data_IF_646065585279
#
_entry.id   IF_646065585279
#
_cell.length_a   1.000
_cell.length_b   1.000
_cell.length_c   1.000
_cell.angle_alpha   90.00
_cell.angle_beta   90.00
_cell.angle_gamma   90.00
#
_symmetry.space_group_name_H-M   'P 1'
#
loop_
_entity.id
_entity.type
_entity.pdbx_description
1 polymer ?
#
# COMPACT_ATOMS: atom_id res chain seq x y z
N UNK A 1 -0.73 -13.18 0.75
CA UNK A 1 -1.95 -12.58 0.23
C UNK A 1 -1.63 -11.49 1.34
N UNK A 2 -1.69 -10.31 1.13
CA UNK A 2 -2.15 -9.05 2.15
C UNK A 2 -3.38 -8.18 2.19
N UNK A 3 -3.97 -7.56 3.23
CA UNK A 3 -5.47 -7.47 3.32
C UNK A 3 -5.24 -6.24 4.30
N UNK A 4 -5.59 -4.95 4.29
CA UNK A 4 -5.77 -4.04 5.31
C UNK A 4 -6.91 -3.20 4.56
N UNK A 5 -7.62 -2.73 5.79
CA UNK A 5 -9.06 -1.50 6.04
C UNK A 5 -8.51 -0.39 6.33
N UNK A 6 -9.21 0.94 5.72
CA UNK A 6 -9.16 1.91 6.10
C UNK A 6 -9.71 2.50 7.74
N UNK A 7 -9.48 3.18 8.44
CA UNK A 7 -9.62 3.03 10.11
C UNK A 7 -11.49 3.86 10.23
N UNK A 8 -11.93 4.19 9.03
CA UNK A 8 -13.24 5.26 9.07
C UNK A 8 -14.24 3.67 8.52
N UNK A 9 -13.38 2.29 8.24
CA UNK A 9 -14.39 1.45 7.24
C UNK A 9 -14.96 1.55 5.96
N UNK A 10 -14.34 2.40 5.35
CA UNK A 10 -15.44 2.82 4.08
C UNK A 10 -14.70 2.21 2.88
N UNK A 11 -13.26 2.02 3.52
CA UNK A 11 -12.28 1.23 2.33
C UNK A 11 -11.67 -0.17 2.97
N UNK A 12 -11.68 -1.21 1.72
CA UNK A 12 -10.59 -2.22 1.86
C UNK A 12 -9.62 -2.40 0.64
N UNK A 13 -8.50 -2.70 1.02
CA UNK A 13 -7.39 -3.01 -0.17
C UNK A 13 -7.09 -4.45 -0.11
N UNK A 14 -7.15 -4.98 -0.99
CA UNK A 14 -6.46 -6.90 -1.22
C UNK A 14 -5.05 -6.57 -2.01
N UNK A 15 -4.02 -7.10 -1.60
CA UNK A 15 -3.17 -7.67 -2.37
C UNK A 15 -3.17 -9.16 -3.08
N UNK A 16 -3.14 -9.38 -4.21
CA UNK A 16 -3.59 -10.95 -4.48
C UNK A 16 -1.85 -11.14 -5.08
N UNK A 17 -1.55 -12.31 -4.65
CA UNK A 17 -0.03 -12.58 -4.95
C UNK A 17 -0.41 -13.08 -6.56
N UNK A 18 -1.22 -13.64 -7.11
CA UNK A 18 -1.50 -15.06 -8.40
C UNK A 18 -1.51 -13.88 -9.66
N UNK A 19 -2.14 -12.21 -9.89
CA UNK A 19 -2.08 -11.37 -10.12
C UNK A 19 -1.28 -10.32 -10.57
N UNK A 20 -0.29 -10.17 -8.98
CA UNK A 20 0.15 -9.26 -8.81
C UNK A 20 -0.55 -7.61 -8.86
N UNK A 21 -1.36 -7.58 -7.81
CA UNK A 21 -2.22 -6.58 -8.33
C UNK A 21 -2.73 -6.27 -6.84
N UNK A 22 -3.45 -4.97 -6.56
CA UNK A 22 -3.78 -4.30 -4.83
C UNK A 22 -5.24 -3.85 -5.81
N UNK A 23 -6.79 -4.36 -5.11
CA UNK A 23 -7.97 -4.18 -5.59
C UNK A 23 -7.98 -3.76 -4.32
N UNK A 24 -9.16 -2.74 -4.45
CA UNK A 24 -9.99 -1.74 -3.67
C UNK A 24 -11.38 -2.21 -3.74
N UNK A 25 -12.01 -1.78 -2.36
CA UNK A 25 -13.26 -2.13 -2.49
C UNK A 25 -13.70 -0.86 -1.30
N UNK A 26 -15.03 -0.65 -2.24
CA UNK A 26 -15.76 0.47 -0.92
C UNK A 26 -16.55 0.03 -0.33
N UNK A 27 -17.36 -0.01 0.89
CA UNK A 27 -18.36 -0.05 1.50
C UNK A 27 -19.34 0.73 1.08
N UNK A 28 -20.14 0.17 0.85
CA UNK A 28 -21.73 0.99 0.49
C UNK A 28 -22.76 1.04 1.82
N UNK A 29 -22.26 0.38 3.35
CA UNK A 29 -23.19 0.35 4.41
C UNK A 29 -23.93 -0.93 4.43
N UNK A 30 -24.33 -1.45 5.58
CA UNK A 30 -25.16 -2.81 5.55
C UNK A 30 -24.09 -3.95 5.25
N UNK A 31 -23.07 -4.43 5.30
CA UNK A 31 -22.00 -5.06 4.74
C UNK A 31 -22.16 -5.07 3.47
N UNK A 32 -22.40 -4.26 2.77
CA UNK A 32 -22.25 -4.07 1.17
C UNK A 32 -21.16 -3.68 0.90
N UNK A 33 -20.11 -4.48 -0.44
CA UNK A 33 -18.97 -3.95 -0.58
C UNK A 33 -18.99 -4.09 -2.35
N UNK A 34 -18.44 -2.75 -2.41
CA UNK A 34 -17.93 -2.50 -4.12
C UNK A 34 -16.68 -2.86 -4.99
N UNK A 35 -16.40 -3.57 -5.48
CA UNK A 35 -15.10 -3.52 -5.99
C UNK A 35 -14.80 -2.38 -7.28
N UNK A 36 -13.80 -1.56 -6.66
CA UNK A 36 -13.33 -0.40 -7.44
C UNK A 36 -12.53 -1.04 -8.84
N UNK A 37 -12.94 -0.42 -9.95
CA UNK A 37 -12.00 -0.55 -11.31
C UNK A 37 -10.37 -0.65 -11.58
N UNK A 38 -10.25 0.37 -10.61
CA UNK A 38 -9.16 0.82 -10.24
C UNK A 38 -8.17 -0.27 -9.79
N UNK A 39 -6.90 -0.74 -9.95
CA UNK A 39 -5.66 -1.21 -9.41
C UNK A 39 -4.35 -1.04 -9.31
N UNK A 40 -3.73 -1.18 -8.64
CA UNK A 40 -2.06 -1.31 -8.42
C UNK A 40 -1.91 -2.07 -8.54
N UNK A 41 -0.37 -2.17 -9.21
CA UNK A 41 0.78 -3.44 -9.53
C UNK A 41 0.75 -3.47 -8.70
N UNK A 42 1.34 -4.41 -7.66
CA UNK A 42 1.55 -4.62 -6.31
C UNK A 42 2.84 -5.61 -6.31
N UNK A 43 3.70 -5.40 -5.81
CA UNK A 43 5.34 -5.88 -5.05
C UNK A 43 3.98 -7.75 -4.73
N UNK A 44 4.57 -8.72 -5.69
CA UNK A 44 4.58 -10.14 -4.97
C UNK A 44 5.50 -10.17 -3.96
N UNK A 45 4.62 -10.75 -2.84
CA UNK A 45 5.30 -10.89 -0.95
C UNK A 45 5.32 -9.55 -0.55
N UNK A 46 4.61 -8.57 -1.15
CA UNK A 46 5.22 -7.14 -0.26
C UNK A 46 4.08 -7.18 0.81
N UNK A 47 3.43 -6.26 1.58
CA UNK A 47 3.06 -5.53 2.48
C UNK A 47 1.62 -4.11 2.15
N UNK A 48 1.26 -4.30 2.70
CA UNK A 48 0.18 -2.84 2.91
C UNK A 48 -0.56 -2.67 3.88
N UNK A 49 -0.66 -1.60 3.91
CA UNK A 49 -1.45 -0.34 4.74
C UNK A 49 -2.57 0.50 4.91
N UNK A 50 -3.64 0.23 4.50
CA UNK A 50 -4.23 2.04 4.50
C UNK A 50 -3.86 2.78 5.99
N UNK A 51 -4.24 4.26 5.32
CA UNK A 51 -4.45 5.20 6.43
C UNK A 51 -5.99 5.30 7.09
N UNK A 52 -6.39 5.87 8.19
CA UNK A 52 -7.62 6.23 8.79
C UNK A 52 -8.37 6.24 7.66
N UNK A 53 -8.25 7.05 6.80
CA UNK A 53 -9.27 7.71 6.01
C UNK A 53 -9.30 6.75 4.03
N UNK A 54 -8.38 6.11 4.32
CA UNK A 54 -7.93 5.32 2.85
C UNK A 54 -7.07 5.69 1.72
N UNK A 55 -7.05 7.30 1.56
CA UNK A 55 -6.92 8.54 1.11
C UNK A 55 -5.00 7.88 0.89
N UNK A 56 -4.46 6.93 1.78
CA UNK A 56 -2.82 7.11 2.18
C UNK A 56 -2.82 5.18 2.15
N UNK A 57 -2.00 4.70 0.97
CA UNK A 57 -1.52 3.48 1.07
C UNK A 57 -0.21 3.30 1.51
N UNK A 58 0.56 2.95 2.34
CA UNK A 58 1.57 2.35 2.59
C UNK A 58 2.04 0.75 1.40
N UNK A 59 2.63 1.15 0.73
CA UNK A 59 3.28 -0.51 -0.12
C UNK A 59 4.78 -0.84 0.06
N UNK A 60 4.80 -2.08 1.27
CA UNK A 60 6.32 -2.28 1.62
C UNK A 60 6.54 -3.88 0.72
N UNK A 61 7.68 -3.50 -0.33
CA UNK A 61 8.37 -5.00 -0.59
C UNK A 61 9.65 -5.65 -0.02
N UNK A 62 9.78 -6.75 0.48
CA UNK A 62 10.80 -6.87 0.92
C UNK A 62 11.97 -6.81 -0.48
N UNK A 63 13.48 -6.62 -0.28
CA UNK A 63 14.62 -6.54 -1.08
C UNK A 63 15.36 -7.56 -0.73
N UNK A 64 16.12 -8.17 -1.52
CA UNK A 64 16.79 -9.53 -1.27
C UNK A 64 18.11 -8.35 -0.46
N UNK A 65 19.17 -9.36 0.49
CA UNK A 65 20.09 -8.31 1.52
C UNK A 65 20.88 -8.87 0.86
N UNK A 66 21.91 -7.56 0.03
CA UNK A 66 22.97 -8.23 -0.20
C UNK A 66 23.77 -8.89 1.09
N UNK A 67 24.22 -10.03 0.48
CA UNK A 67 24.93 -10.97 1.98
C UNK A 67 24.72 -10.73 3.19
N UNK A 68 23.65 -10.06 3.55
CA UNK A 68 23.68 -10.02 4.93
C UNK A 68 22.23 -10.60 5.44
N UNK A 69 22.08 -10.67 7.00
CA UNK A 69 20.83 -11.68 7.51
C UNK A 69 19.20 -10.38 7.56
N UNK A 70 19.90 -8.68 6.99
CA UNK A 70 19.05 -8.09 7.26
C UNK A 70 17.72 -7.85 6.44
N UNK A 71 16.69 -8.00 6.11
CA UNK A 71 15.67 -7.92 5.28
C UNK A 71 15.49 -6.23 5.20
N UNK A 72 16.16 -5.61 3.68
CA UNK A 72 15.82 -4.29 3.43
C UNK A 72 14.55 -4.10 3.28
N UNK A 73 13.54 -3.73 3.50
CA UNK A 73 12.50 -2.90 2.59
C UNK A 73 12.46 -1.83 1.88
N UNK A 74 11.49 -1.66 1.06
CA UNK A 74 11.48 -0.53 0.33
C UNK A 74 10.10 -0.11 0.37
N UNK A 75 9.42 0.93 0.77
CA UNK A 75 8.34 1.33 1.22
C UNK A 75 8.22 2.40 0.12
N UNK A 76 6.59 2.72 -0.29
CA UNK A 76 6.86 3.09 -0.94
C UNK A 76 4.76 4.05 -0.48
N UNK A 77 4.64 5.09 -0.21
CA UNK A 77 3.68 5.73 0.03
C UNK A 77 2.63 6.42 -1.08
N UNK A 78 1.64 5.75 -1.31
CA UNK A 78 1.08 6.36 -2.74
C UNK A 78 -0.74 6.92 -1.67
N UNK A 79 -0.68 8.05 -2.33
CA UNK A 79 -1.85 9.15 -2.21
C UNK A 79 -3.21 8.96 -3.53
N UNK A 80 -4.18 8.66 -2.88
CA UNK A 80 -5.88 8.76 -4.14
C UNK A 80 -5.49 9.98 -4.22
N UNK A 81 -5.04 10.69 -5.70
CA UNK A 81 -5.82 11.41 -6.30
C UNK A 81 -7.30 11.36 -6.79
N UNK A 82 -8.06 11.77 -6.30
CA UNK A 82 -9.34 12.46 -6.33
C UNK A 82 -9.52 13.01 -8.12
N UNK A 83 -8.59 13.71 -8.50
CA UNK A 83 -9.19 13.92 -10.11
C UNK A 83 -8.68 13.37 -10.89
N UNK A 84 -7.50 12.53 -11.04
CA UNK A 84 -7.20 12.02 -12.29
C UNK A 84 -7.68 10.45 -11.68
N UNK A 85 -8.77 9.73 -10.53
CA UNK A 85 -8.82 8.85 -10.35
C UNK A 85 -7.94 7.63 -10.48
N UNK A 86 -6.79 8.26 -9.67
CA UNK A 86 -5.56 7.54 -10.04
C UNK A 86 -4.75 7.11 -8.18
N UNK A 87 -3.70 6.26 -8.10
CA UNK A 87 -2.79 6.45 -7.02
C UNK A 87 -1.80 7.14 -7.54
N UNK A 88 -0.91 8.29 -6.83
CA UNK A 88 0.15 8.42 -7.31
C UNK A 88 1.42 8.52 -5.55
N UNK A 89 2.38 8.04 -6.10
CA UNK A 89 3.86 8.46 -5.02
C UNK A 89 3.72 9.49 -4.66
N UNK A 90 3.63 9.70 -2.93
CA UNK A 90 3.79 10.82 -2.37
C UNK A 90 5.18 11.11 -1.97
N UNK A 91 6.28 9.92 -1.89
CA UNK A 91 7.32 9.48 -1.54
C UNK A 91 8.35 8.97 -2.47
N UNK A 92 9.75 9.27 -3.08
CA UNK A 92 10.44 8.55 -3.43
C UNK A 92 10.63 7.01 -2.57
N UNK A 93 11.29 6.17 -2.45
CA UNK A 93 11.63 4.83 -1.67
C UNK A 93 12.23 4.84 -0.98
N UNK A 94 11.02 4.65 0.07
CA UNK A 94 11.65 4.53 1.77
C UNK A 94 12.56 3.09 2.26
N UNK A 95 14.08 3.21 1.42
CA UNK A 95 14.26 2.32 1.54
C UNK A 95 15.16 2.40 2.88
N UNK A 96 14.98 1.16 4.05
CA UNK A 96 15.62 1.02 5.53
C UNK A 96 17.01 1.05 5.25
N UNK A 97 17.72 0.86 4.09
CA UNK A 97 19.01 0.80 4.21
C UNK A 97 19.69 2.80 3.94
N UNK A 98 18.72 3.19 3.96
CA UNK A 98 19.48 5.02 4.15
C UNK A 98 18.66 5.83 5.33
N UNK A 99 17.87 4.89 6.54
CA UNK A 99 17.10 5.34 7.39
C UNK A 99 17.29 6.31 8.70
N UNK A 100 18.99 6.62 8.18
CA UNK A 100 19.78 7.00 9.43
C UNK A 100 19.68 8.75 9.08
N UNK A 101 18.91 8.94 8.14
CA UNK A 101 18.40 10.55 7.77
C UNK A 101 17.20 11.29 7.84
N UNK A 102 16.10 11.89 8.93
CA UNK A 102 15.15 12.68 8.92
C UNK A 102 14.27 11.66 9.25
N UNK A 103 13.59 11.01 10.34
CA UNK A 103 12.40 11.12 10.98
C UNK A 103 12.29 12.67 11.77
N UNK A 104 11.92 13.42 11.67
CA UNK A 104 11.44 14.51 13.03
C UNK A 104 10.22 14.43 13.45
N UNK A 105 10.19 14.11 14.36
CA UNK A 105 8.61 14.04 14.40
C UNK A 105 8.58 15.41 15.44
#
# INVERSE_FOLDING_TARGET
>A
QAVTMAGDGRRLAVASRGDNRVRFYDNLKAGRWSIRPEFLGAPVDGWISLDYSGILLAVGKPVPAGSGTELNARVQILRWNFGPATWTAETEDLSGAGASKHLQL
#
